data_IF_977587000684
#
_entry.id   IF_977587000684
#
_cell.length_a   1.000
_cell.length_b   1.000
_cell.length_c   1.000
_cell.angle_alpha   90.00
_cell.angle_beta   90.00
_cell.angle_gamma   90.00
#
_symmetry.space_group_name_H-M   'P 1'
#
loop_
_entity.id
_entity.type
_entity.pdbx_description
1 polymer ?
#
# COMPACT_ATOMS: atom_id res chain seq x y z
N UNK A 1 -19.92 -12.36 11.83
CA UNK A 1 -19.77 -12.48 10.82
C UNK A 1 -19.92 -10.65 11.19
N UNK A 2 -19.21 -9.57 10.24
CA UNK A 2 -19.11 -8.32 11.08
C UNK A 2 -19.21 -7.92 9.32
N UNK A 3 -19.81 -6.49 9.31
CA UNK A 3 -19.68 -5.56 7.93
C UNK A 3 -18.57 -4.99 7.91
N UNK A 4 -17.77 -4.81 6.69
CA UNK A 4 -16.73 -4.63 6.41
C UNK A 4 -16.15 -3.75 5.12
N UNK A 5 -15.39 -2.69 4.99
CA UNK A 5 -15.31 -2.03 4.01
C UNK A 5 -14.25 -2.58 2.95
N UNK A 6 -14.64 -2.57 1.39
CA UNK A 6 -13.77 -3.20 0.73
C UNK A 6 -12.52 -2.42 0.28
N UNK A 7 -11.73 -2.91 0.18
CA UNK A 7 -10.26 -2.28 -0.21
C UNK A 7 -9.83 -2.80 -1.54
N UNK A 8 -10.62 -3.00 -2.11
CA UNK A 8 -10.25 -3.97 -3.47
C UNK A 8 -9.74 -2.79 -4.70
N UNK A 9 -10.65 -1.94 -4.50
CA UNK A 9 -10.95 -0.18 -5.45
C UNK A 9 -11.10 0.97 -4.74
N UNK A 10 -10.86 2.03 -5.67
CA UNK A 10 -11.65 3.16 -5.20
C UNK A 10 -13.21 3.63 -4.79
N UNK A 11 -13.98 2.37 -5.29
CA UNK A 11 -15.59 2.51 -4.80
C UNK A 11 -15.40 2.29 -3.06
N UNK A 12 -14.22 1.67 -2.04
CA UNK A 12 -14.96 1.49 -1.38
C UNK A 12 -16.33 0.69 -0.16
N UNK A 13 -17.07 -0.11 -1.17
CA UNK A 13 -18.25 -0.52 -0.94
C UNK A 13 -18.08 -0.80 0.36
N UNK A 14 -18.73 -0.34 1.42
CA UNK A 14 -18.78 -0.33 2.64
C UNK A 14 -19.96 -1.51 3.76
N UNK A 15 -20.91 -2.31 2.43
CA UNK A 15 -21.76 -3.19 2.14
C UNK A 15 -21.13 -4.50 2.61
N UNK A 16 -20.07 -5.08 2.71
CA UNK A 16 -19.47 -6.28 2.51
C UNK A 16 -19.54 -7.11 3.71
N UNK A 17 -20.13 -8.43 3.93
CA UNK A 17 -20.05 -8.77 4.81
C UNK A 17 -19.52 -9.85 5.02
N UNK A 18 -18.42 -10.50 6.28
CA UNK A 18 -17.19 -11.20 6.54
C UNK A 18 -17.66 -12.07 7.83
N UNK A 19 -17.51 -13.70 7.36
CA UNK A 19 -17.25 -14.24 8.38
C UNK A 19 -15.98 -14.80 8.27
N UNK A 20 -15.46 -14.09 9.65
CA UNK A 20 -14.12 -14.89 10.25
C UNK A 20 -13.81 -14.98 11.61
N UNK A 21 -13.18 -15.77 11.85
CA UNK A 21 -12.73 -16.09 13.40
C UNK A 21 -11.34 -15.26 13.83
N UNK A 22 -10.67 -14.11 13.01
CA UNK A 22 -9.43 -13.09 13.02
C UNK A 22 -8.35 -13.62 12.56
N UNK A 23 -8.02 -15.01 12.29
CA UNK A 23 -7.23 -15.55 11.52
C UNK A 23 -7.42 -16.07 9.87
N UNK A 24 -8.63 -16.37 10.00
CA UNK A 24 -9.19 -16.89 8.33
C UNK A 24 -10.23 -16.10 7.75
N UNK A 25 -10.48 -15.78 6.76
CA UNK A 25 -11.90 -15.29 6.18
C UNK A 25 -12.29 -16.92 5.54
N UNK A 26 -13.87 -17.10 6.34
CA UNK A 26 -14.37 -18.31 5.53
C UNK A 26 -15.60 -18.23 4.74
N UNK A 27 -15.77 -16.74 4.79
CA UNK A 27 -17.22 -16.45 3.60
C UNK A 27 -17.07 -14.70 3.58
N UNK A 28 -16.97 -14.58 2.14
CA UNK A 28 -17.22 -12.98 1.99
C UNK A 28 -18.42 -13.29 1.00
N UNK A 29 -19.38 -11.62 1.56
CA UNK A 29 -20.54 -11.85 0.75
C UNK A 29 -20.93 -10.49 0.26
N UNK A 30 -21.10 -10.16 -0.68
CA UNK A 30 -21.61 -9.22 -1.48
C UNK A 30 -20.28 -8.17 -2.33
N UNK A 31 -18.87 -8.80 -2.24
CA UNK A 31 -17.93 -8.53 -2.94
C UNK A 31 -18.18 -9.01 -4.80
N UNK A 32 -17.63 -7.59 -5.13
CA UNK A 32 -17.55 -7.77 -6.38
C UNK A 32 -16.37 -8.40 -6.95
N UNK A 33 -15.83 -9.06 -7.97
CA UNK A 33 -14.65 -9.85 -8.71
C UNK A 33 -13.41 -9.13 -8.00
N UNK A 34 -13.26 -8.05 -8.06
CA UNK A 34 -11.70 -7.32 -7.01
C UNK A 34 -12.07 -6.92 -6.00
N UNK A 35 -13.24 -7.36 -5.48
CA UNK A 35 -13.38 -6.90 -3.60
C UNK A 35 -12.47 -8.34 -3.62
N UNK A 36 -13.26 -9.53 -3.79
CA UNK A 36 -13.32 -11.24 -3.13
C UNK A 36 -11.92 -11.68 -3.94
N UNK A 37 -11.29 -10.99 -4.83
CA UNK A 37 -9.65 -11.06 -4.94
C UNK A 37 -8.86 -10.58 -4.11
N UNK A 38 -9.14 -8.96 -3.54
CA UNK A 38 -8.60 -8.20 -2.27
C UNK A 38 -8.81 -9.15 -0.82
N UNK A 39 -9.77 -10.01 -0.45
CA UNK A 39 -9.81 -10.98 0.54
C UNK A 39 -8.95 -12.39 0.23
N UNK A 40 -9.03 -12.61 -0.21
CA UNK A 40 -8.42 -14.01 -0.97
C UNK A 40 -6.51 -13.66 -0.82
N UNK A 41 -6.44 -12.77 -1.27
CA UNK A 41 -4.71 -12.49 -1.07
C UNK A 41 -4.18 -12.74 0.27
N UNK A 42 -5.46 -13.13 1.46
CA UNK A 42 -4.79 -13.08 3.09
C UNK A 42 -4.10 -14.81 2.84
N UNK A 43 -4.97 -15.42 1.98
CA UNK A 43 -4.43 -16.76 2.27
C UNK A 43 -3.66 -17.26 0.68
N UNK A 44 -3.07 -16.36 0.10
CA UNK A 44 -1.77 -16.05 -1.28
C UNK A 44 -0.48 -17.25 -0.77
N UNK A 45 -0.50 -18.44 -2.03
CA UNK A 45 0.65 -18.80 -1.73
C UNK A 45 1.96 -17.91 -1.58
N UNK A 46 1.81 -16.86 -2.29
CA UNK A 46 3.02 -15.79 -2.50
C UNK A 46 2.83 -14.52 -1.44
N UNK A 47 2.30 -14.65 -0.43
CA UNK A 47 1.62 -13.35 1.02
C UNK A 47 3.33 -13.44 1.71
N UNK A 48 3.91 -12.72 1.37
CA UNK A 48 4.77 -12.45 2.16
C UNK A 48 4.92 -12.49 4.03
N UNK A 49 5.45 -13.19 4.33
CA UNK A 49 5.28 -13.85 5.64
C UNK A 49 6.53 -12.77 6.69
N UNK A 50 7.49 -13.38 5.48
CA UNK A 50 8.85 -12.67 6.47
C UNK A 50 10.00 -11.65 5.66
N UNK A 51 10.31 -10.41 5.95
CA UNK A 51 11.10 -9.82 5.48
C UNK A 51 12.12 -10.48 4.76
N UNK A 52 12.18 -9.40 3.54
CA UNK A 52 13.35 -10.12 2.15
C UNK A 52 14.26 -9.18 2.19
N UNK A 53 15.85 -9.81 2.10
CA UNK A 53 17.01 -8.58 1.75
C UNK A 53 17.81 -9.54 0.26
N UNK A 54 18.09 -8.76 -1.05
CA UNK A 54 19.22 -9.34 -1.61
C UNK A 54 20.50 -9.71 -1.34
N UNK A 55 20.82 -10.66 -1.11
CA UNK A 55 22.26 -10.84 -1.23
C UNK A 55 22.93 -11.73 -2.47
N UNK A 56 23.95 -11.23 -3.19
CA UNK A 56 24.63 -12.15 -4.00
C UNK A 56 23.56 -12.31 -5.17
N UNK A 57 22.60 -11.42 -5.56
CA UNK A 57 21.59 -11.42 -6.50
C UNK A 57 19.94 -12.26 -6.20
N UNK A 58 20.16 -12.67 -5.01
CA UNK A 58 18.97 -13.71 -4.29
C UNK A 58 18.41 -12.99 -2.99
N UNK A 59 16.82 -13.34 -3.21
CA UNK A 59 16.47 -12.80 -1.96
C UNK A 59 16.27 -14.16 -0.83
N UNK A 60 16.78 -13.39 0.29
CA UNK A 60 16.70 -14.17 2.00
C UNK A 60 15.81 -14.07 3.11
N UNK A 61 15.44 -14.55 3.37
CA UNK A 61 14.35 -14.86 4.66
C UNK A 61 15.21 -13.46 5.85
N UNK A 62 14.81 -12.55 6.43
CA UNK A 62 15.65 -12.15 7.33
C UNK A 62 13.96 -11.71 8.88
N UNK A 63 14.92 -11.06 9.19
CA UNK A 63 13.64 -10.91 10.49
C UNK A 63 13.97 -8.97 10.34
N UNK A 64 12.82 -8.42 10.97
CA UNK A 64 12.78 -7.20 10.95
C UNK A 64 13.69 -5.69 11.06
N UNK A 65 14.34 -5.80 12.41
CA UNK A 65 15.14 -5.09 12.59
C UNK A 65 16.53 -5.22 11.50
N UNK A 66 16.90 -6.51 10.83
CA UNK A 66 18.07 -6.16 9.88
C UNK A 66 17.17 -5.46 8.77
N UNK A 67 16.34 -5.96 8.29
CA UNK A 67 15.61 -5.60 7.01
C UNK A 67 15.26 -3.93 7.35
N UNK A 68 14.81 -3.35 8.22
CA UNK A 68 15.17 -1.99 8.70
C UNK A 68 15.79 -1.28 8.73
N UNK A 69 17.06 -1.99 9.23
CA UNK A 69 18.26 -1.27 9.04
C UNK A 69 19.02 -1.02 7.66
N UNK A 70 18.61 -1.77 6.87
CA UNK A 70 19.23 -2.34 5.62
C UNK A 70 18.58 -0.97 4.80
N UNK A 71 16.94 -0.91 5.24
CA UNK A 71 16.51 0.23 4.28
C UNK A 71 17.01 1.36 4.65
N UNK A 72 17.24 1.93 6.07
CA UNK A 72 17.31 3.03 6.50
C UNK A 72 18.47 3.53 5.75
N UNK A 73 19.80 2.51 5.84
CA UNK A 73 20.75 2.50 5.46
C UNK A 73 20.88 2.87 3.99
N UNK A 74 19.89 2.43 3.46
CA UNK A 74 19.73 3.11 1.59
C UNK A 74 19.54 4.18 1.70
N UNK A 75 18.33 4.50 2.43
CA UNK A 75 17.63 5.90 2.18
C UNK A 75 18.74 7.23 3.03
N UNK A 76 19.53 6.98 4.19
CA UNK A 76 20.58 8.02 4.47
C UNK A 76 21.76 8.05 3.60
N UNK A 77 21.60 7.21 2.50
CA UNK A 77 23.03 6.82 1.69
C UNK A 77 22.64 7.72 0.10
N UNK A 78 21.66 7.55 0.15
CA UNK A 78 20.40 8.01 -1.15
C UNK A 78 21.16 9.93 -1.16
N UNK A 79 21.08 10.38 -2.20
CA UNK A 79 21.53 11.57 -2.47
C UNK A 79 20.06 12.48 -2.79
N UNK A 80 18.83 11.90 -2.93
CA UNK A 80 17.63 12.24 -3.30
C UNK A 80 16.64 10.99 -3.70
N UNK A 81 16.14 10.69 -2.27
CA UNK A 81 14.90 9.12 -1.65
C UNK A 81 13.67 9.46 -2.63
N UNK A 82 13.17 9.00 -3.35
CA UNK A 82 11.93 9.04 -3.70
C UNK A 82 11.07 7.80 -3.29
N UNK A 83 10.54 8.00 -2.25
CA UNK A 83 8.68 7.32 -1.94
C UNK A 83 7.69 6.82 -2.89
N UNK A 84 7.59 5.99 -3.53
CA UNK A 84 6.30 5.57 -3.90
C UNK A 84 5.09 4.60 -4.23
N UNK A 85 4.02 5.14 -4.48
CA UNK A 85 3.08 4.15 -4.22
C UNK A 85 1.91 4.64 -3.67
N UNK A 86 1.87 4.30 -2.54
CA UNK A 86 0.86 4.49 -1.20
C UNK A 86 -0.47 5.02 -1.49
N UNK A 87 -1.18 4.19 -2.50
CA UNK A 87 -2.59 4.25 -2.98
C UNK A 87 -3.38 2.90 -2.32
N UNK A 88 -2.99 2.36 -1.97
CA UNK A 88 -3.01 1.00 -1.22
C UNK A 88 -3.19 0.51 0.37
N UNK A 89 -2.44 1.90 0.91
CA UNK A 89 -1.88 1.73 2.26
C UNK A 89 -3.02 2.99 3.30
N UNK A 90 -3.35 2.78 4.58
CA UNK A 90 -3.80 3.40 5.45
C UNK A 90 -3.54 5.07 4.92
N UNK A 91 -4.61 5.75 5.90
CA UNK A 91 -3.85 7.53 5.54
C UNK A 91 -2.78 7.94 6.65
N UNK A 92 -2.99 6.86 7.66
CA UNK A 92 -1.57 6.44 8.81
C UNK A 92 -0.22 6.60 8.09
N UNK A 93 -0.41 5.43 7.39
CA UNK A 93 0.58 4.93 6.63
C UNK A 93 1.51 6.25 5.40
N UNK A 94 0.36 6.83 5.25
CA UNK A 94 0.35 8.23 3.87
C UNK A 94 1.07 8.79 5.00
N UNK A 95 0.59 9.38 6.07
CA UNK A 95 1.08 10.53 6.83
C UNK A 95 2.28 10.16 7.25
N UNK A 96 2.98 8.95 7.53
CA UNK A 96 3.92 8.41 7.67
C UNK A 96 5.05 8.48 6.86
N UNK A 97 4.66 7.94 5.58
CA UNK A 97 5.59 8.57 4.43
C UNK A 97 5.85 9.79 3.96
N UNK A 98 4.55 10.88 4.60
CA UNK A 98 5.01 12.47 3.85
C UNK A 98 6.18 12.71 5.23
N UNK A 99 6.06 12.24 6.04
CA UNK A 99 7.20 12.68 7.80
C UNK A 99 8.59 12.04 7.13
N UNK A 100 8.52 10.85 6.72
CA UNK A 100 9.43 10.40 6.13
C UNK A 100 10.43 11.19 4.96
N UNK A 101 9.29 11.06 3.90
CA UNK A 101 9.81 12.46 2.80
C UNK A 101 10.42 13.69 3.33
N UNK A 102 10.70 14.16 4.19
CA UNK A 102 10.82 15.37 4.73
C UNK A 102 11.62 15.71 5.42
N UNK A 103 11.70 14.34 6.62
CA UNK A 103 13.01 13.93 7.07
C UNK A 103 14.16 13.95 6.69
N UNK A 104 13.72 13.37 4.76
CA UNK A 104 15.17 12.76 4.53
C UNK A 104 15.64 14.18 3.41
N UNK A 105 14.58 14.73 2.80
CA UNK A 105 14.81 15.71 2.17
C UNK A 105 14.26 15.15 0.71
N UNK A 106 13.51 14.27 0.69
CA UNK A 106 13.24 13.32 -0.58
C UNK A 106 11.81 13.92 -1.40
N UNK A 107 11.62 13.20 -2.13
CA UNK A 107 10.45 13.03 -2.84
C UNK A 107 9.40 11.84 -2.47
N UNK A 108 8.13 12.24 -2.43
CA UNK A 108 6.66 11.09 -2.43
C UNK A 108 6.21 11.42 -3.42
N UNK A 109 5.69 10.82 -3.56
CA UNK A 109 4.85 10.59 -5.05
C UNK A 109 3.37 8.79 -4.56
N UNK A 110 2.24 9.01 -5.29
CA UNK A 110 1.18 7.83 -5.38
C UNK A 110 1.50 7.49 -6.57
N UNK A 111 0.16 6.65 -6.86
CA UNK A 111 -0.29 6.10 -8.19
C UNK A 111 -0.87 7.06 -9.30
N UNK A 112 -1.16 8.17 -8.44
CA UNK A 112 -1.95 8.74 -9.07
C UNK A 112 -1.45 9.31 -10.53
N UNK A 113 0.09 9.83 -10.34
CA UNK A 113 0.58 10.00 -11.38
C UNK A 113 0.35 9.51 -12.59
N UNK A 114 0.18 7.71 -12.51
CA UNK A 114 -0.04 7.02 -13.61
C UNK A 114 -1.66 6.76 -13.90
N UNK A 115 -2.09 7.49 -13.13
CA UNK A 115 -3.63 7.24 -13.30
C UNK A 115 -4.50 8.19 -13.47
N UNK A 116 -5.39 9.15 -12.81
CA UNK A 116 -6.16 10.06 -12.36
C UNK A 116 -5.49 11.54 -12.32
N UNK A 117 -4.14 11.41 -12.05
CA UNK A 117 -3.25 12.71 -11.55
C UNK A 117 -3.31 13.66 -12.63
N UNK A 118 -2.82 13.31 -13.92
CA UNK A 118 -3.15 14.03 -15.20
C UNK A 118 -4.63 14.80 -14.85
N UNK A 119 -5.85 14.03 -15.01
CA UNK A 119 -6.96 14.54 -15.22
C UNK A 119 -7.03 15.60 -13.73
N UNK A 120 -7.10 15.25 -12.93
CA UNK A 120 -6.38 16.13 -11.67
C UNK A 120 -6.01 17.46 -12.04
N UNK A 121 -4.65 17.66 -12.33
CA UNK A 121 -3.94 18.59 -12.41
C UNK A 121 -4.17 19.89 -13.82
N UNK A 122 -4.80 18.85 -15.24
CA UNK A 122 -5.63 19.71 -16.08
C UNK A 122 -7.25 20.46 -15.58
N UNK A 123 -7.87 19.81 -14.19
CA UNK A 123 -9.28 20.34 -14.19
C UNK A 123 -8.69 21.52 -12.80
N UNK A 124 -7.43 21.01 -12.08
CA UNK A 124 -7.20 22.44 -11.19
C UNK A 124 -7.07 23.83 -12.36
N UNK A 125 -5.74 23.74 -13.45
CA UNK A 125 -5.29 24.83 -14.51
C UNK A 125 -6.92 25.51 -14.67
N UNK A 126 -7.95 24.84 -15.03
CA UNK A 126 -9.22 25.38 -15.81
C UNK A 126 -9.86 25.81 -15.04
N UNK A 127 -9.43 26.07 -13.16
CA UNK A 127 -9.94 26.74 -12.29
C UNK A 127 -11.03 25.66 -11.40
N UNK A 128 -11.21 24.35 -11.78
CA UNK A 128 -12.07 23.74 -11.28
C UNK A 128 -11.28 23.11 -10.18
N UNK A 129 -11.91 23.58 -8.47
CA UNK A 129 -11.08 22.92 -7.10
C UNK A 129 -11.81 22.02 -7.10
N UNK A 130 -11.01 20.82 -6.42
CA UNK A 130 -11.49 19.57 -6.23
C UNK A 130 -11.27 19.91 -4.81
#
# INVERSE_FOLDING_TARGET
MSRVTCCGCSLLCDDIIVKSDGLYIDEVIGACLKGKERFDQITSKNRLLNPLIRENGVLVKTIFDKALDNAANIIKNSSKPMFYGFSTVSCEAQLKGIELARATNGFIDSNSIICQGEVINIAKQTGITL
#
